data_IF_112446673470
#
_entry.id   IF_112446673470
#
_cell.length_a   1.000
_cell.length_b   1.000
_cell.length_c   1.000
_cell.angle_alpha   90.00
_cell.angle_beta   90.00
_cell.angle_gamma   90.00
#
_symmetry.space_group_name_H-M   'P 1'
#
loop_
_entity.id
_entity.type
_entity.pdbx_description
1 polymer ?
#
# COMPACT_ATOMS: atom_id res chain seq x y z
N UNK A 1 21.62 -2.96 10.19
CA UNK A 1 21.18 -4.69 10.42
C UNK A 1 19.55 -4.70 11.42
N UNK A 2 20.06 -4.05 12.13
CA UNK A 2 19.26 -4.56 13.14
C UNK A 2 17.20 -3.91 13.25
N UNK A 3 17.39 -2.57 12.42
CA UNK A 3 16.55 -2.16 11.50
C UNK A 3 15.12 -2.64 10.73
N UNK A 4 16.73 -3.01 9.37
CA UNK A 4 16.37 -3.46 8.19
C UNK A 4 15.36 -4.95 8.63
N UNK A 5 16.17 -5.51 9.33
CA UNK A 5 15.63 -7.17 9.94
C UNK A 5 14.12 -7.45 10.36
N UNK A 6 13.87 -6.24 11.69
CA UNK A 6 13.08 -6.21 12.04
C UNK A 6 11.96 -5.35 10.56
N UNK A 7 12.11 -4.40 9.64
CA UNK A 7 11.68 -4.36 9.07
C UNK A 7 11.00 -4.95 7.86
N UNK A 8 11.81 -6.03 7.59
CA UNK A 8 11.78 -7.44 6.83
C UNK A 8 10.27 -8.06 7.45
N UNK A 9 10.98 -8.68 8.68
CA UNK A 9 10.18 -9.59 9.10
C UNK A 9 8.70 -8.95 9.15
N UNK A 10 8.31 -7.73 9.91
CA UNK A 10 6.86 -7.02 9.72
C UNK A 10 6.63 -7.12 8.53
N UNK A 11 7.45 -6.29 7.57
CA UNK A 11 6.80 -6.00 5.69
C UNK A 11 6.10 -7.87 5.36
N UNK A 12 6.97 -8.75 5.83
CA UNK A 12 6.21 -10.29 5.42
C UNK A 12 5.11 -10.56 5.88
N UNK A 13 5.23 -10.19 7.38
CA UNK A 13 3.60 -10.88 8.07
C UNK A 13 2.53 -9.93 7.76
N UNK A 14 2.81 -8.50 7.37
CA UNK A 14 1.35 -7.59 6.73
C UNK A 14 1.44 -8.48 5.53
N UNK A 15 2.18 -8.87 4.66
CA UNK A 15 1.67 -9.32 3.04
C UNK A 15 1.17 -10.64 3.11
N UNK A 16 1.27 -11.44 4.26
CA UNK A 16 1.16 -12.51 4.18
C UNK A 16 -1.15 -12.62 4.76
N UNK A 17 -0.67 -11.48 5.94
CA UNK A 17 -2.06 -11.00 6.57
C UNK A 17 -2.61 -10.72 5.50
N UNK A 18 -2.86 -9.84 4.64
CA UNK A 18 -3.29 -9.00 4.02
C UNK A 18 -3.58 -9.83 2.37
N UNK A 19 -2.70 -10.92 2.14
CA UNK A 19 -2.95 -11.85 0.97
C UNK A 19 -4.14 -12.83 1.25
N UNK A 20 -3.72 -13.32 3.06
CA UNK A 20 -5.05 -14.03 3.80
C UNK A 20 -6.46 -13.25 3.54
N UNK A 21 -6.72 -12.03 3.87
CA UNK A 21 -7.72 -11.75 3.74
C UNK A 21 -8.13 -11.49 2.57
N UNK A 22 -7.15 -11.05 1.47
CA UNK A 22 -8.26 -10.48 0.33
C UNK A 22 -8.24 -12.29 -0.68
N UNK A 23 -7.92 -12.87 -0.23
CA UNK A 23 -8.10 -14.22 -0.40
C UNK A 23 -9.77 -15.02 -0.09
N UNK A 24 -9.93 -14.63 0.75
CA UNK A 24 -10.97 -15.10 2.10
C UNK A 24 -11.92 -14.34 1.86
N UNK A 25 -12.29 -12.65 1.57
CA UNK A 25 -13.28 -12.25 1.45
C UNK A 25 -13.96 -11.27 0.28
N UNK A 26 -14.52 -10.86 -0.10
CA UNK A 26 -14.41 -9.70 -0.92
C UNK A 26 -13.86 -8.63 -0.46
N UNK A 27 -12.94 -7.88 -1.33
CA UNK A 27 -12.10 -6.97 -1.00
C UNK A 27 -13.08 -5.83 -0.87
N UNK A 28 -14.00 -5.68 -1.72
CA UNK A 28 -14.94 -4.29 -1.38
C UNK A 28 -15.82 -4.22 0.04
N UNK A 29 -15.76 -5.02 0.77
CA UNK A 29 -15.96 -4.68 2.13
C UNK A 29 -14.88 -4.25 2.93
N UNK A 30 -13.31 -4.79 1.95
CA UNK A 30 -12.97 -4.38 3.45
C UNK A 30 -12.24 -3.24 3.96
N UNK A 31 -12.62 -2.83 5.43
CA UNK A 31 -11.54 -1.50 5.90
C UNK A 31 -10.65 -1.96 6.65
N UNK A 32 -9.22 -1.28 6.15
CA UNK A 32 -8.14 -1.41 6.72
C UNK A 32 -7.95 -0.48 7.99
N UNK A 33 -8.29 0.42 7.75
CA UNK A 33 -8.65 1.78 8.74
C UNK A 33 -9.88 2.26 8.69
N UNK A 34 -9.94 3.28 10.10
CA UNK A 34 -11.41 4.19 9.53
C UNK A 34 -11.23 5.31 9.05
N UNK A 35 -10.37 5.60 8.25
CA UNK A 35 -9.91 7.06 7.58
C UNK A 35 -9.52 6.54 5.65
N UNK A 36 -9.92 5.64 5.64
CA UNK A 36 -9.98 4.50 4.37
C UNK A 36 -10.23 6.17 3.36
N UNK A 37 -11.43 6.07 3.31
CA UNK A 37 -12.22 7.04 2.25
C UNK A 37 -11.16 8.67 2.52
N UNK A 38 -10.98 9.10 3.23
CA UNK A 38 -10.53 10.31 3.44
C UNK A 38 -8.82 10.11 2.82
N UNK A 39 -8.64 9.04 2.89
CA UNK A 39 -7.07 8.57 2.51
C UNK A 39 -6.72 8.54 1.15
N UNK A 40 -7.86 8.03 0.59
CA UNK A 40 -8.04 7.72 -0.86
C UNK A 40 -8.39 8.85 -1.17
N UNK A 41 -9.24 9.57 -0.93
CA UNK A 41 -9.95 10.93 -1.59
C UNK A 41 -8.58 12.13 -1.65
N UNK A 42 -7.43 12.09 -0.80
CA UNK A 42 -6.45 12.77 -0.13
C UNK A 42 -5.47 12.32 -1.40
N UNK A 43 -5.40 11.16 -1.71
CA UNK A 43 -4.49 10.39 -2.49
C UNK A 43 -4.53 10.76 -4.12
N UNK A 44 -6.19 10.53 -4.88
CA UNK A 44 -6.30 10.73 -5.56
C UNK A 44 -6.31 12.15 -5.95
N UNK A 45 -6.51 13.26 -5.32
CA UNK A 45 -6.37 14.58 -4.78
C UNK A 45 -4.90 15.04 -5.54
N UNK A 46 -3.83 14.72 -4.68
CA UNK A 46 -2.17 14.80 -4.71
C UNK A 46 -1.61 14.06 -5.86
N UNK A 47 -2.12 12.68 -6.52
CA UNK A 47 -1.51 12.41 -6.92
C UNK A 47 -3.19 11.57 -8.28
N UNK A 48 -3.61 12.50 -9.16
CA UNK A 48 -4.49 12.52 -9.95
C UNK A 48 -3.86 11.38 -10.95
N UNK A 49 -3.00 11.58 -11.68
CA UNK A 49 -2.38 10.67 -12.71
C UNK A 49 -1.79 8.68 -12.79
N UNK A 50 -1.13 8.78 -11.01
CA UNK A 50 -0.80 7.85 -10.75
C UNK A 50 -2.31 6.48 -11.24
N UNK A 51 -1.57 5.60 -11.43
CA UNK A 51 -1.79 4.25 -12.07
C UNK A 51 -1.90 3.40 -11.04
N UNK A 52 -2.38 3.25 -10.29
CA UNK A 52 -2.66 2.20 -8.90
C UNK A 52 -2.69 0.90 -9.62
N UNK A 53 -2.85 0.43 -10.47
CA UNK A 53 -2.84 -0.62 -11.13
C UNK A 53 -2.09 -1.61 -11.86
N UNK A 54 -0.83 -0.35 -12.19
CA UNK A 54 0.72 -0.70 -12.61
C UNK A 54 1.62 1.05 -12.32
N UNK A 55 2.45 0.32 -11.24
CA UNK A 55 3.45 0.91 -10.72
C UNK A 55 4.80 0.69 -11.23
N UNK A 56 5.50 1.54 -11.52
CA UNK A 56 6.60 1.24 -11.74
C UNK A 56 7.91 1.90 -10.87
N UNK A 57 8.88 0.43 -10.21
CA UNK A 57 9.89 0.65 -9.16
C UNK A 57 10.69 1.98 -9.29
N UNK A 58 11.01 1.97 -10.54
CA UNK A 58 11.84 3.12 -10.82
C UNK A 58 11.63 4.54 -10.83
N UNK A 59 9.79 4.91 -11.45
CA UNK A 59 9.44 6.02 -11.20
C UNK A 59 9.04 6.31 -9.83
N UNK A 60 8.88 5.52 -9.05
CA UNK A 60 8.31 5.59 -7.57
C UNK A 60 9.94 5.88 -6.51
N UNK A 61 11.00 5.60 -7.33
CA UNK A 61 12.43 5.67 -7.02
C UNK A 61 13.04 7.30 -7.33
N UNK A 62 12.58 7.63 -8.52
CA UNK A 62 12.92 8.75 -9.10
C UNK A 62 12.74 10.30 -8.36
N UNK A 63 13.89 10.63 -8.39
CA UNK A 63 14.06 12.06 -7.06
C UNK A 63 12.89 13.31 -7.28
N UNK A 64 11.59 13.32 -7.98
CA UNK A 64 10.47 13.78 -8.06
C UNK A 64 9.48 13.45 -7.33
N UNK A 65 10.00 11.79 -7.07
CA UNK A 65 8.55 11.07 -6.46
C UNK A 65 8.75 11.05 -4.93
N UNK A 66 10.08 10.87 -4.31
CA UNK A 66 10.90 11.03 -3.44
C UNK A 66 10.36 12.69 -2.31
#
# INVERSE_FOLDING_TARGET
>A
PRVELAWAMKAHQHAQVYFNLISSVEPKFLRLTQLDDGIYEEFRRSFPELRVDVLDPEELKSEPAK
#
